data_IF_169779091505
#
_entry.id   IF_169779091505
#
_cell.length_a   1.000
_cell.length_b   1.000
_cell.length_c   1.000
_cell.angle_alpha   90.00
_cell.angle_beta   90.00
_cell.angle_gamma   90.00
#
_symmetry.space_group_name_H-M   'P 1'
#
loop_
_entity.id
_entity.type
_entity.pdbx_description
1 polymer ?
#
# COMPACT_ATOMS: atom_id res chain seq x y z
N UNK A 1 17.35 -2.54 -4.33
CA UNK A 1 17.95 -1.89 -3.08
C UNK A 1 18.54 -1.38 -3.22
N UNK A 2 18.21 -0.15 -2.05
CA UNK A 2 19.00 1.03 -2.00
C UNK A 2 20.08 1.19 -0.30
N UNK A 3 21.01 1.22 -0.36
CA UNK A 3 22.38 1.01 0.73
C UNK A 3 22.79 2.37 0.85
N UNK A 4 23.11 2.70 2.29
CA UNK A 4 23.42 4.00 2.46
C UNK A 4 23.83 4.18 4.59
N UNK A 5 24.82 4.17 4.78
CA UNK A 5 25.58 4.51 6.02
C UNK A 5 24.85 3.50 7.16
N UNK A 6 24.78 1.96 6.83
CA UNK A 6 23.98 1.16 7.62
C UNK A 6 22.59 0.79 7.30
N UNK A 7 21.46 1.80 6.58
CA UNK A 7 20.64 1.72 6.23
C UNK A 7 20.25 0.77 4.80
N UNK A 8 19.38 -0.18 4.91
CA UNK A 8 19.24 -0.63 3.74
C UNK A 8 17.46 -0.66 3.22
N UNK A 9 17.21 -0.10 2.18
CA UNK A 9 15.83 -0.11 1.08
C UNK A 9 15.66 -1.37 0.42
N UNK A 10 14.89 -2.26 0.97
CA UNK A 10 14.52 -3.17 0.33
C UNK A 10 12.84 -2.59 -1.03
N UNK A 11 12.70 -3.02 -2.17
CA UNK A 11 11.72 -2.61 -2.81
C UNK A 11 12.00 -1.12 -2.97
N UNK A 12 12.84 -0.67 -3.75
CA UNK A 12 13.60 0.50 -3.98
C UNK A 12 11.95 1.48 -4.59
N UNK A 13 11.91 0.74 -5.94
CA UNK A 13 10.03 1.37 -6.72
C UNK A 13 9.28 1.32 -6.02
N UNK A 14 8.98 0.60 -5.10
CA UNK A 14 7.49 0.45 -4.40
C UNK A 14 7.73 1.38 -3.17
N UNK A 15 8.97 1.34 -2.52
CA UNK A 15 8.97 2.26 -1.44
C UNK A 15 9.02 4.04 -2.06
N UNK A 16 9.46 3.88 -3.11
CA UNK A 16 10.02 5.39 -3.77
C UNK A 16 8.44 5.72 -4.16
N UNK A 17 7.44 5.05 -4.65
CA UNK A 17 6.21 5.37 -5.23
C UNK A 17 5.49 5.44 -3.58
N UNK A 18 5.26 5.03 -2.78
CA UNK A 18 4.89 4.80 -1.38
C UNK A 18 5.24 6.70 -0.78
N UNK A 19 6.68 6.33 -1.24
CA UNK A 19 6.85 7.87 -0.44
C UNK A 19 6.22 8.90 -1.09
N UNK A 20 6.19 9.07 -2.46
CA UNK A 20 5.40 9.76 -3.41
C UNK A 20 3.80 10.23 -3.00
N UNK A 21 3.09 9.23 -2.88
CA UNK A 21 2.04 9.26 -2.26
C UNK A 21 1.56 9.37 -1.36
N UNK A 22 1.95 9.08 -0.43
CA UNK A 22 2.17 9.63 0.88
C UNK A 22 2.25 10.98 1.43
N UNK A 23 3.15 11.73 0.88
CA UNK A 23 3.54 13.59 0.93
C UNK A 23 2.03 14.00 0.58
N UNK A 24 0.92 13.15 -0.34
CA UNK A 24 -0.26 13.71 -0.70
C UNK A 24 -1.13 13.21 0.11
N UNK A 25 -1.35 12.19 0.83
CA UNK A 25 -2.20 11.05 0.92
C UNK A 25 -2.79 11.53 2.38
N UNK A 26 -4.21 10.65 2.59
CA UNK A 26 -4.64 10.97 4.35
C UNK A 26 -4.32 9.82 4.80
N UNK A 27 -3.48 8.81 4.81
CA UNK A 27 -3.71 7.55 5.05
C UNK A 27 -1.64 7.87 6.03
N UNK A 28 -1.08 6.92 6.77
CA UNK A 28 0.09 6.92 6.92
C UNK A 28 0.97 6.08 5.99
N UNK A 29 2.18 6.22 6.00
CA UNK A 29 3.15 5.82 5.00
C UNK A 29 3.12 4.24 4.77
N UNK A 30 3.07 3.41 5.90
CA UNK A 30 2.22 1.90 6.17
C UNK A 30 1.71 1.62 5.24
N UNK A 31 0.35 2.73 5.08
CA UNK A 31 -0.40 1.89 4.48
C UNK A 31 -0.34 1.93 2.80
N UNK A 32 0.42 3.00 2.02
CA UNK A 32 1.22 3.58 1.33
C UNK A 32 1.81 2.02 0.37
N UNK A 33 2.41 1.69 1.51
CA UNK A 33 4.13 0.89 1.37
C UNK A 33 3.28 -0.82 1.35
N UNK A 34 2.33 -0.74 2.19
CA UNK A 34 1.38 -2.37 2.44
C UNK A 34 0.62 -2.16 0.45
N UNK A 35 0.04 -1.07 0.18
CA UNK A 35 -0.29 -0.80 -1.60
C UNK A 35 0.73 -1.53 -2.39
N UNK A 36 1.53 -0.56 -2.18
CA UNK A 36 2.83 -0.86 -3.29
C UNK A 36 2.96 -2.28 -3.14
N UNK A 37 3.22 -2.49 -2.41
CA UNK A 37 3.79 -4.14 -2.02
C UNK A 37 3.02 -4.76 -2.67
N UNK A 38 1.49 -4.93 -2.36
CA UNK A 38 0.28 -5.89 -2.63
C UNK A 38 0.51 -5.56 -4.32
N UNK A 39 0.62 -4.34 -5.05
CA UNK A 39 0.47 -4.41 -6.13
C UNK A 39 1.61 -5.01 -7.34
N UNK A 40 2.79 -4.83 -6.22
CA UNK A 40 4.06 -5.56 -7.02
C UNK A 40 4.00 -7.62 -6.74
N UNK A 41 3.05 -7.55 -5.94
CA UNK A 41 2.64 -9.03 -6.06
C UNK A 41 1.41 -9.13 -6.56
N UNK A 42 0.75 -8.69 -7.69
CA UNK A 42 -0.05 -8.64 -8.75
C UNK A 42 -1.73 -8.06 -7.96
N UNK A 43 -1.65 -7.76 -6.99
CA UNK A 43 -3.00 -7.66 -6.59
C UNK A 43 -3.66 -5.97 -7.01
N UNK A 44 -4.85 -6.18 -7.52
CA UNK A 44 -5.28 -5.23 -7.55
C UNK A 44 -5.62 -3.81 -7.02
N UNK A 45 -5.96 -3.91 -5.47
CA UNK A 45 -6.48 -3.22 -4.35
C UNK A 45 -5.45 -3.53 -3.29
N UNK A 46 -6.09 -2.88 -2.28
CA UNK A 46 -5.78 -3.46 -0.38
C UNK A 46 -7.12 -3.26 0.00
N UNK A 47 -7.63 -4.08 0.85
CA UNK A 47 -8.66 -4.18 1.66
C UNK A 47 -8.53 -3.56 3.14
N UNK A 48 -9.75 -2.49 3.34
CA UNK A 48 -9.21 -1.84 4.22
C UNK A 48 -10.67 -1.37 4.97
N UNK A 49 -10.75 -1.54 6.71
CA UNK A 49 -11.92 -0.94 7.17
C UNK A 49 -11.54 0.69 7.69
N UNK A 50 -10.49 1.10 7.61
CA UNK A 50 -10.37 2.46 7.48
C UNK A 50 -10.95 3.19 6.70
N UNK A 51 -11.84 4.64 7.27
CA UNK A 51 -13.03 5.11 6.07
C UNK A 51 -12.22 6.34 5.97
N UNK A 52 -10.76 6.50 6.21
CA UNK A 52 -10.66 7.71 5.73
C UNK A 52 -9.54 7.27 4.23
N UNK A 53 -8.98 5.66 4.65
CA UNK A 53 -8.52 5.49 3.06
C UNK A 53 -9.14 4.95 2.34
N UNK A 54 -10.54 4.48 2.35
CA UNK A 54 -11.45 4.37 1.36
C UNK A 54 -11.76 5.77 0.70
N UNK A 55 -10.93 6.73 0.97
CA UNK A 55 -11.08 7.55 -0.04
C UNK A 55 -9.90 7.86 -1.07
N UNK A 56 -8.99 6.87 -0.38
CA UNK A 56 -7.44 7.13 -1.37
C UNK A 56 -7.25 5.95 -2.73
N UNK A 57 -6.70 6.23 -3.34
CA UNK A 57 -6.90 5.66 -4.40
C UNK A 57 -6.28 3.99 -4.06
N UNK A 58 -6.91 2.83 -4.68
CA UNK A 58 -6.20 1.64 -4.25
C UNK A 58 -6.48 0.89 -3.01
N UNK A 59 -7.38 1.35 -2.30
CA UNK A 59 -8.14 0.94 -1.07
C UNK A 59 -9.31 0.46 -1.53
N UNK A 60 -9.95 -0.57 -1.13
CA UNK A 60 -11.33 -0.68 -1.10
C UNK A 60 -12.13 -1.56 0.54
N UNK A 61 -13.18 -1.24 0.32
CA UNK A 61 -14.21 -2.27 1.09
C UNK A 61 -13.92 -3.76 1.23
N UNK A 62 -14.16 -4.35 2.32
CA UNK A 62 -13.78 -5.56 2.44
C UNK A 62 -15.26 -6.20 2.10
N UNK A 63 -15.50 -6.77 0.91
CA UNK A 63 -16.03 -7.19 0.14
C UNK A 63 -16.96 -8.44 1.16
N UNK A 64 -18.18 -9.11 1.50
CA UNK A 64 -18.41 -9.94 2.13
C UNK A 64 -18.52 -11.30 0.73
N UNK A 65 -17.76 -12.21 0.04
CA UNK A 65 -17.68 -13.13 -0.93
C UNK A 65 -18.24 -14.21 0.14
N UNK A 66 -19.46 -14.54 -0.55
CA UNK A 66 -19.75 -16.05 0.74
C UNK A 66 -18.41 -17.11 -0.43
N UNK A 67 -17.28 -17.72 0.60
CA UNK A 67 -17.02 -18.49 0.18
C UNK A 67 -18.15 -19.61 0.13
N UNK A 68 -17.80 -19.72 -1.10
CA UNK A 68 -18.65 -21.38 -1.81
C UNK A 68 -18.56 -22.72 -0.92
N UNK A 69 -19.29 -23.46 -0.08
CA UNK A 69 -18.89 -24.26 0.41
C UNK A 69 -17.91 -25.65 -0.09
#
# INVERSE_FOLDING_TARGET
MIRSGGLAIEGRDEVGRAVAAFAFGKGDFADYLVREQSRASGCESVMTFDATLLKEAGFVRPSTRAVAP
#
